data_IF_109557240609
#
_entry.id   IF_109557240609
#
_cell.length_a   1.000
_cell.length_b   1.000
_cell.length_c   1.000
_cell.angle_alpha   90.00
_cell.angle_beta   90.00
_cell.angle_gamma   90.00
#
_symmetry.space_group_name_H-M   'P 1'
#
loop_
_entity.id
_entity.type
_entity.pdbx_description
1 polymer ?
#
# COMPACT_ATOMS: atom_id res chain seq x y z
N UNK A 1 -11.01 -6.24 19.06
CA UNK A 1 -11.60 -6.51 18.59
C UNK A 1 -10.70 -6.62 16.91
N UNK A 2 -10.96 -7.63 16.47
CA UNK A 2 -10.13 -7.50 15.56
C UNK A 2 -10.88 -7.36 13.43
N UNK A 3 -10.44 -6.03 13.22
CA UNK A 3 -11.33 -5.77 12.21
C UNK A 3 -11.74 -7.28 10.86
N UNK A 4 -12.70 -7.57 10.77
CA UNK A 4 -12.79 -8.61 10.09
C UNK A 4 -12.77 -8.30 8.63
N UNK A 5 -12.44 -8.66 7.45
CA UNK A 5 -12.54 -8.09 6.10
C UNK A 5 -14.06 -8.25 5.52
N UNK A 6 -14.89 -7.55 5.82
CA UNK A 6 -16.11 -7.98 4.91
C UNK A 6 -15.91 -8.13 3.48
N UNK A 7 -16.71 -9.66 3.07
CA UNK A 7 -16.59 -9.99 1.40
C UNK A 7 -17.30 -9.53 0.69
N UNK A 8 -16.99 -8.72 0.19
CA UNK A 8 -18.06 -7.83 -0.80
C UNK A 8 -19.15 -8.84 -1.61
N UNK A 9 -19.03 -10.17 -1.96
CA UNK A 9 -19.41 -10.89 -2.96
C UNK A 9 -20.50 -11.84 -1.90
N UNK A 10 -21.09 -11.85 -0.76
CA UNK A 10 -22.43 -12.27 -0.29
C UNK A 10 -22.08 -13.78 1.01
N UNK A 11 -22.68 -14.21 1.81
CA UNK A 11 -22.21 -15.52 2.37
C UNK A 11 -22.74 -16.54 1.19
N UNK A 12 -20.97 -17.43 1.64
CA UNK A 12 -21.28 -18.38 0.46
C UNK A 12 -20.29 -18.71 -0.07
N UNK A 13 -19.81 -16.83 -1.04
CA UNK A 13 -18.78 -16.96 -2.36
C UNK A 13 -16.73 -17.10 -1.72
N UNK A 14 -16.13 -17.51 -2.49
CA UNK A 14 -14.88 -17.11 -1.84
C UNK A 14 -14.50 -16.05 -1.81
N UNK A 15 -13.74 -15.39 -0.59
CA UNK A 15 -12.90 -14.09 0.31
C UNK A 15 -12.67 -13.59 -1.64
N UNK A 16 -12.43 -12.31 -1.58
CA UNK A 16 -11.92 -12.11 -2.77
C UNK A 16 -10.42 -11.65 -2.87
N UNK A 17 -9.72 -12.84 -3.90
CA UNK A 17 -8.21 -12.99 -3.91
C UNK A 17 -7.66 -11.62 -4.13
N UNK A 18 -7.00 -11.39 -2.97
CA UNK A 18 -6.04 -9.88 -2.95
C UNK A 18 -5.36 -10.49 -3.99
N UNK A 19 -5.57 -9.44 -5.04
CA UNK A 19 -4.89 -9.36 -6.14
C UNK A 19 -3.67 -9.67 -6.26
N UNK A 20 -2.73 -10.27 -7.24
CA UNK A 20 -1.72 -10.40 -7.02
C UNK A 20 -0.33 -9.11 -6.71
N UNK A 21 0.63 -9.74 -5.99
CA UNK A 21 1.57 -9.10 -5.97
C UNK A 21 1.84 -7.67 -6.35
N UNK A 22 2.08 -6.63 -4.79
CA UNK A 22 3.03 -5.20 -4.45
C UNK A 22 4.67 -5.38 -5.74
N UNK A 23 4.67 -4.76 -6.61
CA UNK A 23 5.84 -4.83 -7.23
C UNK A 23 6.43 -4.11 -6.56
N UNK A 24 7.76 -4.12 -6.09
CA UNK A 24 8.62 -3.26 -5.94
C UNK A 24 9.32 -2.50 -6.53
N UNK A 25 9.79 -1.03 -7.02
CA UNK A 25 10.73 -0.37 -7.59
C UNK A 25 11.51 0.15 -6.58
N UNK A 26 13.03 -0.03 -7.21
CA UNK A 26 14.32 0.21 -7.37
C UNK A 26 13.94 1.94 -7.11
N UNK A 27 14.65 2.37 -5.87
CA UNK A 27 14.46 3.92 -5.45
C UNK A 27 15.86 4.45 -5.37
N UNK A 28 16.19 5.44 -6.66
CA UNK A 28 17.77 6.33 -6.21
C UNK A 28 17.92 7.19 -4.98
N UNK A 29 18.99 6.91 -3.94
CA UNK A 29 18.93 7.82 -2.75
C UNK A 29 19.01 8.81 -2.59
N UNK A 30 19.20 9.77 -4.08
CA UNK A 30 19.11 11.16 -4.50
C UNK A 30 18.15 11.46 -4.82
N UNK A 31 17.17 11.01 -5.30
CA UNK A 31 15.92 11.20 -5.48
C UNK A 31 14.93 11.38 -4.32
N UNK A 32 15.56 10.29 -3.54
CA UNK A 32 14.91 9.56 -2.07
C UNK A 32 15.17 10.86 -0.99
N UNK A 33 16.71 11.43 -1.10
CA UNK A 33 16.89 12.74 -0.64
C UNK A 33 16.16 14.02 -0.81
N UNK A 34 15.96 14.10 -2.12
CA UNK A 34 15.60 15.33 -2.83
C UNK A 34 14.37 15.39 -2.75
N UNK A 35 13.52 14.90 -3.00
CA UNK A 35 12.23 14.96 -3.39
C UNK A 35 11.31 14.44 -2.24
N UNK A 36 10.57 15.35 -1.53
CA UNK A 36 9.22 15.19 -0.65
C UNK A 36 8.28 14.31 -0.98
N UNK A 37 8.41 13.01 -1.26
CA UNK A 37 7.49 12.01 -1.73
C UNK A 37 6.53 11.69 -1.10
N UNK A 38 5.19 11.62 -1.60
CA UNK A 38 4.20 11.07 -0.98
C UNK A 38 3.92 9.64 -1.45
N UNK A 39 4.85 8.46 -0.98
CA UNK A 39 4.55 7.06 -1.48
C UNK A 39 3.90 6.00 -0.26
N UNK A 40 3.31 6.49 0.29
CA UNK A 40 2.93 6.03 1.67
C UNK A 40 1.28 5.80 1.53
N UNK A 41 0.10 4.52 1.95
CA UNK A 41 -0.96 4.86 2.10
C UNK A 41 -1.30 5.82 2.85
N UNK A 42 -0.72 6.30 3.97
CA UNK A 42 -0.86 7.38 5.05
C UNK A 42 -1.02 8.75 4.56
N UNK A 43 -0.13 9.27 3.31
CA UNK A 43 -0.60 10.35 2.81
C UNK A 43 -1.35 10.22 1.21
N UNK A 44 -2.07 9.34 1.39
CA UNK A 44 -3.51 8.73 0.52
C UNK A 44 -4.52 8.96 0.51
N UNK A 45 -5.20 9.73 -0.03
CA UNK A 45 -7.17 10.19 0.37
C UNK A 45 -7.73 8.43 0.50
N UNK A 46 -7.06 7.79 -0.54
CA UNK A 46 -7.97 6.53 -0.07
C UNK A 46 -8.15 5.74 1.04
N UNK A 47 -6.74 5.86 1.50
CA UNK A 47 -6.51 5.11 2.91
C UNK A 47 -7.33 5.88 3.99
N UNK A 48 -8.11 4.71 4.63
CA UNK A 48 -9.01 4.75 5.94
C UNK A 48 -8.06 4.37 7.16
N UNK A 49 -7.47 5.06 8.00
CA UNK A 49 -6.41 5.06 9.13
C UNK A 49 -6.90 4.47 10.14
N UNK A 50 -8.44 5.32 10.37
CA UNK A 50 -9.10 3.81 11.25
C UNK A 50 -9.22 2.73 10.99
N UNK A 51 -9.68 2.14 10.28
CA UNK A 51 -9.53 0.72 9.45
C UNK A 51 -8.42 0.05 9.30
N UNK A 52 -7.86 1.21 8.45
CA UNK A 52 -6.07 0.32 8.52
C UNK A 52 -6.34 -0.38 6.34
N UNK A 53 -7.01 0.09 5.83
CA UNK A 53 -7.58 -0.01 4.95
C UNK A 53 -7.42 0.64 3.71
N UNK A 54 -7.52 0.09 2.21
CA UNK A 54 -7.24 0.80 1.18
C UNK A 54 -8.76 0.64 0.42
N UNK A 55 -9.29 2.07 0.73
CA UNK A 55 -10.58 2.07 -0.32
C UNK A 55 -11.12 1.45 -1.67
N UNK A 56 -9.57 1.53 -2.16
CA UNK A 56 -9.28 0.71 -3.76
C UNK A 56 -9.36 -0.56 -3.42
N UNK A 57 -9.44 -1.66 -2.32
CA UNK A 57 -8.74 -2.74 -1.76
C UNK A 57 -7.35 -3.31 -1.88
N UNK A 58 -6.28 -2.45 -2.01
CA UNK A 58 -5.22 -2.82 -1.38
C UNK A 58 -4.88 -2.82 -0.83
N UNK A 59 -4.22 -4.03 -0.38
CA UNK A 59 -3.52 -4.51 0.92
C UNK A 59 -2.47 -3.38 1.38
N UNK A 60 -3.01 -2.49 2.35
CA UNK A 60 -2.26 -1.15 3.12
C UNK A 60 -0.48 -1.74 3.65
N UNK A 61 -0.74 -2.52 3.93
CA UNK A 61 0.61 -3.06 4.88
C UNK A 61 2.08 -3.00 4.51
N UNK A 62 1.73 -2.85 3.63
CA UNK A 62 3.31 -2.90 2.93
C UNK A 62 3.49 -0.99 2.18
N UNK A 63 2.14 -0.53 2.14
CA UNK A 63 2.27 0.85 1.81
C UNK A 63 2.55 1.60 2.63
N UNK A 64 2.18 0.99 3.90
CA UNK A 64 2.49 2.16 5.64
C UNK A 64 3.40 2.55 5.60
N UNK A 65 4.33 3.86 5.90
CA UNK A 65 5.36 4.48 5.76
C UNK A 65 6.35 3.63 6.77
N UNK A 66 6.42 3.23 7.77
CA UNK A 66 7.02 2.25 8.25
C UNK A 66 8.01 0.99 7.99
N UNK A 67 6.91 0.88 7.25
CA UNK A 67 7.24 -0.59 6.43
C UNK A 67 8.25 -0.14 5.19
N UNK A 68 7.21 0.83 4.52
CA UNK A 68 8.10 1.72 2.89
C UNK A 68 9.64 1.75 3.50
N UNK A 69 9.77 2.78 4.28
CA UNK A 69 10.79 3.41 5.11
C UNK A 69 12.06 2.20 5.58
N UNK A 70 11.32 1.22 6.21
CA UNK A 70 11.79 0.29 6.53
C UNK A 70 12.90 -0.62 5.59
N UNK A 71 12.43 -1.04 4.07
CA UNK A 71 11.98 -1.61 3.49
C UNK A 71 13.56 -0.91 2.09
N UNK A 72 12.95 0.34 2.37
CA UNK A 72 13.95 1.03 1.37
C UNK A 72 15.50 1.39 2.54
N UNK A 73 15.28 1.19 3.28
CA UNK A 73 16.51 1.27 3.73
C UNK A 73 17.57 -0.02 4.09
N UNK A 74 16.90 -0.94 3.95
CA UNK A 74 17.08 -2.50 3.71
C UNK A 74 17.71 -2.78 2.31
N UNK A 75 17.15 -2.69 1.63
CA UNK A 75 16.72 -3.16 0.32
C UNK A 75 16.97 -2.06 -1.27
N UNK A 76 16.58 -0.44 -0.47
CA UNK A 76 17.07 -0.08 -1.79
C UNK A 76 15.51 0.70 -2.55
N UNK A 77 14.50 -0.60 -2.20
CA UNK A 77 13.35 -0.17 -3.15
C UNK A 77 12.30 -0.12 -2.13
N UNK A 78 11.21 0.17 -2.48
CA UNK A 78 9.55 0.57 -2.29
C UNK A 78 8.36 -0.14 -3.39
N UNK A 79 7.22 -0.23 -2.44
CA UNK A 79 6.51 -0.61 -3.02
C UNK A 79 5.44 0.38 -3.67
N UNK A 80 5.20 0.94 -4.45
CA UNK A 80 4.29 2.25 -4.87
C UNK A 80 3.20 1.62 -5.24
N UNK A 81 1.87 2.62 -4.64
CA UNK A 81 0.53 2.09 -5.23
C UNK A 81 0.66 2.26 -6.77
N UNK A 82 0.09 1.12 -7.53
CA UNK A 82 -0.05 1.53 -8.85
C UNK A 82 -1.46 2.19 -9.65
N UNK A 83 -2.62 2.92 -8.31
CA UNK A 83 -3.33 2.96 -8.51
C UNK A 83 -2.83 4.78 -8.47
N UNK A 84 -1.36 4.97 -8.42
CA UNK A 84 -1.02 6.65 -8.54
C UNK A 84 -0.40 6.74 -10.16
N UNK A 85 -0.54 5.40 -10.54
CA UNK A 85 -0.04 5.98 -12.23
C UNK A 85 -1.22 6.13 -13.15
N UNK A 86 -2.34 6.09 -12.82
CA UNK A 86 -3.81 6.23 -13.82
C UNK A 86 -4.49 7.66 -13.40
N UNK A 87 -3.58 8.69 -14.44
CA UNK A 87 -4.35 10.21 -14.44
C UNK A 87 -5.62 9.84 -15.55
#
# INVERSE_FOLDING_TARGET
MKPGIVNPKGPGKSKPRLHASIKKDTVNPSDYLKYDTRFSCEDCSHFDSEKVLCTIGYNPIHHLKATQTRQYELAGNMAFCRFLEID
#
